data_IF_441545801480
#
_entry.id   IF_441545801480
#
_cell.length_a   1.000
_cell.length_b   1.000
_cell.length_c   1.000
_cell.angle_alpha   90.00
_cell.angle_beta   90.00
_cell.angle_gamma   90.00
#
_symmetry.space_group_name_H-M   'P 1'
#
loop_
_entity.id
_entity.type
_entity.pdbx_description
1 polymer ?
#
# COMPACT_ATOMS: atom_id res chain seq x y z
N UNK A 1 -33.79 4.89 -69.17
CA UNK A 1 -32.71 4.91 -67.83
C UNK A 1 -33.76 4.62 -66.54
N UNK A 2 -33.87 4.09 -65.46
CA UNK A 2 -34.32 3.88 -64.44
C UNK A 2 -35.55 4.35 -63.50
N UNK A 3 -36.15 4.09 -62.89
CA UNK A 3 -36.56 2.71 -62.35
C UNK A 3 -37.82 2.95 -61.65
N UNK A 4 -38.24 1.52 -61.15
CA UNK A 4 -39.64 1.51 -60.11
C UNK A 4 -39.52 1.71 -59.04
N UNK A 5 -40.42 1.64 -58.23
CA UNK A 5 -40.17 1.68 -57.00
C UNK A 5 -40.48 0.54 -56.36
N UNK A 6 -40.11 -0.11 -55.79
CA UNK A 6 -40.88 -1.52 -54.76
C UNK A 6 -40.84 -0.72 -53.41
N UNK A 7 -41.75 -1.35 -53.06
CA UNK A 7 -42.57 -0.97 -51.56
C UNK A 7 -42.06 -2.06 -50.55
N UNK A 8 -41.11 -1.73 -49.87
CA UNK A 8 -40.77 -3.10 -48.91
C UNK A 8 -41.65 -2.74 -47.27
N UNK A 9 -42.38 -3.27 -47.09
CA UNK A 9 -43.31 -3.83 -45.60
C UNK A 9 -41.66 -4.23 -44.80
N UNK A 10 -41.46 -3.20 -43.77
CA UNK A 10 -40.69 -3.44 -42.82
C UNK A 10 -41.64 -4.61 -41.62
N UNK A 11 -41.12 -5.36 -41.29
CA UNK A 11 -42.02 -6.24 -40.20
C UNK A 11 -41.07 -6.35 -39.68
N UNK A 12 -41.35 -5.67 -37.66
CA UNK A 12 -40.44 -5.71 -37.00
C UNK A 12 -40.33 -6.91 -36.31
N UNK A 13 -39.18 -7.68 -35.95
CA UNK A 13 -39.06 -9.00 -35.02
C UNK A 13 -38.24 -8.18 -33.96
N UNK A 14 -39.47 -8.86 -33.17
CA UNK A 14 -39.25 -8.42 -31.99
C UNK A 14 -38.53 -10.18 -31.24
N UNK A 15 -37.02 -9.70 -30.57
CA UNK A 15 -36.32 -10.71 -30.43
C UNK A 15 -36.20 -10.38 -28.70
N UNK A 16 -36.91 -12.36 -28.24
CA UNK A 16 -36.70 -11.93 -26.89
C UNK A 16 -35.18 -11.91 -25.70
N UNK A 17 -35.42 -11.13 -24.86
CA UNK A 17 -34.22 -10.93 -24.25
C UNK A 17 -33.91 -12.55 -23.68
N UNK A 18 -32.70 -12.32 -24.16
CA UNK A 18 -31.46 -13.85 -24.31
C UNK A 18 -31.14 -14.03 -22.49
N UNK A 19 -31.70 -15.11 -22.31
CA UNK A 19 -31.22 -15.19 -20.66
C UNK A 19 -29.50 -15.40 -20.20
N UNK A 20 -29.60 -14.23 -19.77
CA UNK A 20 -28.25 -14.43 -19.56
C UNK A 20 -27.76 -15.41 -18.41
N UNK A 21 -27.11 -16.40 -18.69
CA UNK A 21 -26.65 -17.88 -18.06
C UNK A 21 -25.91 -17.02 -16.27
N UNK A 22 -26.44 -16.85 -15.22
CA UNK A 22 -26.28 -16.88 -14.20
C UNK A 22 -25.02 -17.74 -13.65
N UNK A 23 -23.57 -17.64 -14.54
CA UNK A 23 -23.26 -18.25 -13.64
C UNK A 23 -22.87 -17.94 -12.27
N UNK A 24 -23.27 -19.37 -11.20
CA UNK A 24 -22.98 -19.28 -10.00
C UNK A 24 -21.68 -19.01 -9.43
N UNK A 25 -21.51 -18.55 -8.45
CA UNK A 25 -19.65 -18.56 -7.78
C UNK A 25 -19.07 -19.59 -7.92
N UNK A 26 -18.28 -20.03 -9.08
CA UNK A 26 -17.88 -21.58 -9.08
C UNK A 26 -16.55 -20.98 -8.32
N UNK A 27 -15.78 -22.32 -7.24
CA UNK A 27 -14.81 -21.91 -6.84
C UNK A 27 -13.89 -23.08 -7.38
N UNK A 28 -14.01 -22.96 -8.30
CA UNK A 28 -12.93 -23.39 -9.51
C UNK A 28 -11.66 -22.79 -9.55
N UNK A 29 -10.61 -22.86 -9.11
CA UNK A 29 -8.94 -22.59 -9.01
C UNK A 29 -8.85 -22.94 -10.20
N UNK A 30 -9.04 -21.89 -11.90
CA UNK A 30 -7.62 -22.47 -12.29
C UNK A 30 -6.02 -22.54 -11.90
N UNK A 31 -5.95 -23.47 -11.97
CA UNK A 31 -4.55 -24.09 -11.63
C UNK A 31 -3.83 -23.81 -12.45
N UNK A 32 -2.84 -22.90 -12.51
CA UNK A 32 -1.63 -22.57 -13.62
C UNK A 32 -0.91 -23.78 -13.15
N UNK A 33 -0.48 -24.29 -14.21
CA UNK A 33 0.50 -25.26 -13.74
C UNK A 33 1.62 -24.67 -13.49
N UNK A 34 1.76 -25.23 -12.30
CA UNK A 34 3.22 -25.39 -11.90
C UNK A 34 3.23 -27.11 -11.31
N UNK A 35 4.35 -27.89 -12.32
CA UNK A 35 4.36 -28.87 -12.24
C UNK A 35 4.37 -29.84 -10.23
N UNK A 36 3.40 -29.60 -9.69
CA UNK A 36 3.39 -30.56 -8.27
C UNK A 36 2.02 -31.36 -9.11
N UNK A 37 2.58 -32.54 -8.30
CA UNK A 37 1.48 -33.54 -8.59
C UNK A 37 0.22 -33.22 -7.11
N UNK A 38 -0.61 -34.07 -8.31
CA UNK A 38 -1.76 -33.98 -7.38
C UNK A 38 -2.33 -34.40 -6.36
N UNK A 39 -1.38 -34.13 -5.36
CA UNK A 39 -1.07 -34.55 -4.00
C UNK A 39 -2.36 -33.38 -2.80
N UNK A 40 -3.71 -34.23 -2.92
CA UNK A 40 -4.70 -33.96 -1.92
C UNK A 40 -4.21 -33.89 -0.23
N UNK A 41 -3.76 -32.71 -0.10
CA UNK A 41 -3.67 -33.11 1.72
C UNK A 41 -5.32 -32.25 2.05
N UNK A 42 -5.94 -33.69 2.91
CA UNK A 42 -6.81 -33.59 3.73
C UNK A 42 -6.62 -32.51 4.57
N UNK A 43 -7.93 -32.09 5.20
CA UNK A 43 -7.92 -30.82 6.40
C UNK A 43 -7.42 -31.69 7.82
N UNK A 44 -5.99 -31.88 8.18
CA UNK A 44 -4.81 -31.83 8.66
C UNK A 44 -5.20 -30.66 9.99
N UNK A 45 -5.95 -30.67 11.37
CA UNK A 45 -5.79 -30.03 12.45
C UNK A 45 -4.62 -29.14 12.78
N UNK A 46 -3.47 -29.12 12.10
CA UNK A 46 -1.91 -28.68 11.90
C UNK A 46 -2.15 -27.09 11.95
N UNK A 47 -1.80 -26.18 12.77
CA UNK A 47 -1.91 -25.21 12.70
C UNK A 47 -0.35 -24.78 11.84
N UNK A 48 -0.57 -24.55 10.31
CA UNK A 48 1.26 -24.22 9.50
C UNK A 48 1.62 -25.26 9.32
N UNK A 49 0.82 -26.48 9.23
CA UNK A 49 1.77 -27.61 9.05
C UNK A 49 2.50 -28.02 10.34
N UNK A 50 2.54 -27.68 11.70
CA UNK A 50 3.53 -27.75 12.50
C UNK A 50 2.24 -28.93 13.63
N UNK A 51 3.20 -29.55 13.91
CA UNK A 51 2.34 -30.98 14.84
C UNK A 51 2.25 -30.36 15.63
N UNK A 52 0.81 -30.30 16.84
CA UNK A 52 0.86 -29.58 17.64
C UNK A 52 1.64 -30.25 19.03
N UNK A 53 2.72 -29.84 19.67
CA UNK A 53 3.03 -29.91 20.98
C UNK A 53 4.58 -30.04 20.53
N UNK A 54 4.89 -29.84 19.44
CA UNK A 54 6.40 -29.31 18.86
C UNK A 54 6.66 -27.95 19.14
N UNK A 55 7.94 -27.67 19.72
CA UNK A 55 8.52 -26.71 19.70
C UNK A 55 8.98 -25.83 18.54
N UNK A 56 8.68 -24.53 17.84
CA UNK A 56 9.12 -23.94 16.93
C UNK A 56 10.74 -23.94 17.32
N UNK A 57 11.27 -24.31 16.14
CA UNK A 57 12.95 -24.11 15.93
C UNK A 57 13.32 -23.01 14.99
N UNK A 58 13.99 -22.32 15.73
CA UNK A 58 14.42 -20.42 15.63
C UNK A 58 15.17 -20.90 13.32
N UNK A 59 14.63 -20.28 12.87
CA UNK A 59 15.55 -20.82 11.88
C UNK A 59 17.10 -19.95 11.45
N UNK A 60 17.83 -20.48 10.78
CA UNK A 60 18.97 -19.61 10.47
C UNK A 60 19.03 -18.58 10.00
N UNK A 61 18.24 -18.31 8.91
CA UNK A 61 17.77 -17.15 8.57
C UNK A 61 16.91 -15.81 9.43
N UNK A 62 16.50 -16.58 9.96
CA UNK A 62 15.42 -15.53 11.15
C UNK A 62 15.94 -14.60 11.94
N UNK A 63 16.84 -15.01 12.53
CA UNK A 63 18.39 -14.19 13.42
C UNK A 63 18.56 -13.03 12.46
N UNK A 64 19.50 -12.97 11.01
CA UNK A 64 20.01 -12.31 10.41
C UNK A 64 18.76 -10.88 10.11
N UNK A 65 17.62 -11.73 9.45
CA UNK A 65 16.98 -10.82 9.13
C UNK A 65 16.22 -10.05 10.32
N UNK A 66 16.08 -10.28 11.95
CA UNK A 66 15.50 -9.74 12.97
C UNK A 66 16.88 -8.89 13.01
N UNK A 67 17.53 -8.98 13.22
CA UNK A 67 19.08 -7.95 13.54
C UNK A 67 19.95 -7.36 12.27
N UNK A 68 19.23 -7.86 11.17
CA UNK A 68 19.47 -6.52 10.14
C UNK A 68 18.47 -5.43 10.09
N UNK A 69 17.11 -6.03 9.89
CA UNK A 69 16.07 -5.40 9.84
C UNK A 69 15.70 -4.00 10.80
N UNK A 70 15.73 -4.59 12.34
CA UNK A 70 15.38 -4.56 13.59
C UNK A 70 16.72 -2.79 13.55
N UNK A 71 17.98 -3.58 13.40
CA UNK A 71 19.17 -2.67 13.46
C UNK A 71 18.96 -1.33 12.44
N UNK A 72 18.96 -1.74 11.14
CA UNK A 72 18.37 -0.96 10.10
C UNK A 72 17.30 -0.26 10.32
N UNK A 73 16.01 0.17 11.12
CA UNK A 73 15.00 1.14 11.73
C UNK A 73 15.61 1.51 12.74
N UNK A 74 16.55 0.86 13.93
CA UNK A 74 17.14 1.39 15.10
C UNK A 74 18.43 2.73 14.22
N UNK A 75 19.29 2.40 13.20
CA UNK A 75 20.46 3.23 12.56
C UNK A 75 19.43 4.53 11.93
N UNK A 76 18.41 4.01 10.95
CA UNK A 76 17.19 5.17 10.81
C UNK A 76 16.57 5.82 11.23
N UNK A 77 16.26 5.70 12.94
CA UNK A 77 15.71 6.55 13.57
C UNK A 77 16.54 7.54 14.14
N UNK A 78 17.60 6.45 14.60
CA UNK A 78 18.73 7.45 15.11
C UNK A 78 19.79 8.84 14.71
N UNK A 79 19.78 8.18 13.08
CA UNK A 79 19.89 9.25 12.19
C UNK A 79 19.02 10.67 11.34
N UNK A 80 17.48 9.96 11.50
CA UNK A 80 16.03 10.72 11.64
C UNK A 80 16.52 11.71 13.08
N UNK A 81 16.62 11.42 13.81
CA UNK A 81 16.63 11.89 14.90
C UNK A 81 17.54 13.18 15.08
N UNK A 82 18.94 12.83 15.04
CA UNK A 82 20.53 13.32 14.59
C UNK A 82 20.33 14.22 13.54
N UNK A 83 19.52 14.32 12.11
CA UNK A 83 19.26 15.08 11.25
C UNK A 83 19.39 16.33 11.73
N UNK A 84 20.42 17.43 10.87
CA UNK A 84 20.70 18.60 10.87
C UNK A 84 19.50 19.37 10.53
N UNK A 85 18.83 20.68 10.85
CA UNK A 85 17.75 21.36 10.69
C UNK A 85 17.71 22.39 9.75
N UNK A 86 18.12 21.84 8.09
CA UNK A 86 18.27 22.47 7.21
C UNK A 86 17.08 23.33 6.59
N UNK A 87 16.44 23.57 7.29
CA UNK A 87 14.83 23.82 6.47
C UNK A 87 15.11 25.42 6.37
N UNK A 88 13.95 25.84 5.60
CA UNK A 88 14.77 27.41 5.11
C UNK A 88 13.50 28.23 6.24
N UNK A 89 12.75 27.78 7.04
CA UNK A 89 12.26 28.33 8.01
C UNK A 89 12.57 28.88 8.93
N UNK A 90 14.12 28.10 9.59
CA UNK A 90 14.73 28.53 10.78
C UNK A 90 15.50 29.72 10.25
N UNK A 91 16.20 29.86 8.92
CA UNK A 91 16.63 30.79 8.61
C UNK A 91 15.75 32.34 8.25
N UNK A 92 14.45 31.59 7.81
CA UNK A 92 14.38 32.81 7.41
C UNK A 92 13.12 33.36 8.38
N UNK A 93 12.63 33.05 9.82
CA UNK A 93 12.64 33.33 10.85
C UNK A 93 13.42 34.49 11.69
N UNK A 94 14.89 33.93 12.06
CA UNK A 94 15.98 34.63 12.54
C UNK A 94 16.39 35.64 11.51
N UNK A 95 16.27 35.81 10.49
CA UNK A 95 16.38 36.47 9.52
C UNK A 95 15.48 37.91 9.67
N UNK A 96 14.17 37.34 9.70
CA UNK A 96 13.19 38.06 9.70
C UNK A 96 12.89 38.67 11.65
N UNK A 97 13.37 37.85 12.07
CA UNK A 97 13.88 38.73 13.90
C UNK A 97 14.62 39.76 13.79
N UNK A 98 15.72 39.66 12.82
CA UNK A 98 17.18 40.60 12.84
C UNK A 98 16.22 41.83 11.74
N UNK A 99 15.39 41.66 10.98
CA UNK A 99 14.81 42.94 10.41
C UNK A 99 14.04 43.52 11.66
N UNK A 100 13.24 42.77 12.30
CA UNK A 100 12.46 43.44 13.49
C UNK A 100 12.70 43.31 14.52
N UNK A 101 14.12 43.45 15.16
CA UNK A 101 15.15 44.16 15.54
C UNK A 101 15.92 45.36 15.16
N UNK A 102 16.12 45.26 13.98
CA UNK A 102 16.51 46.47 13.46
C UNK A 102 15.45 47.55 13.54
N UNK A 103 13.98 47.03 13.34
CA UNK A 103 12.71 48.35 13.41
C UNK A 103 12.55 48.68 14.69
N UNK A 104 13.06 47.94 15.70
CA UNK A 104 13.59 48.51 17.15
C UNK A 104 12.11 48.09 17.45
N UNK A 105 10.78 47.19 17.54
CA UNK A 105 10.04 46.70 17.42
C UNK A 105 9.23 45.36 18.53
N UNK A 106 10.94 44.87 19.37
CA UNK A 106 10.72 43.56 19.18
C UNK A 106 11.96 43.67 20.63
N UNK A 107 11.20 43.91 22.06
CA UNK A 107 12.58 43.60 23.35
C UNK A 107 13.05 42.08 23.32
N UNK A 108 14.70 41.79 23.24
CA UNK A 108 14.78 40.79 23.63
C UNK A 108 14.52 39.78 24.01
N UNK A 109 13.85 38.17 24.03
CA UNK A 109 13.28 37.59 24.51
C UNK A 109 14.11 36.90 25.31
N UNK A 110 15.49 36.77 25.90
CA UNK A 110 16.44 36.74 27.04
C UNK A 110 16.26 37.55 28.17
N UNK A 111 15.74 38.79 28.01
CA UNK A 111 15.04 39.95 28.99
C UNK A 111 13.88 39.46 29.42
N UNK A 112 12.99 39.66 28.41
CA UNK A 112 11.66 38.86 28.85
C UNK A 112 11.21 37.21 29.83
N UNK A 113 12.11 36.70 29.35
CA UNK A 113 12.23 35.56 30.23
C UNK A 113 13.37 35.30 31.28
N UNK A 114 14.12 36.29 31.62
CA UNK A 114 14.71 36.64 33.37
C UNK A 114 13.87 37.26 34.06
N UNK A 115 12.65 37.78 33.86
CA UNK A 115 12.00 38.84 34.85
C UNK A 115 10.75 37.88 35.41
#
# INVERSE_FOLDING_TARGET
MSARPLSHCLRARCLPPRSQNIQGFSTRTNLRAADHGNHYDPPTGWLFGVKPGQKYVKEGWENIWYYGFIGSLLVAGVAYVFKPDTSIQTWALEEARRRLEAEGILEDPEKAQRK
#
